data_IF_855047034426
#
_entry.id   IF_855047034426
#
_cell.length_a   1.000
_cell.length_b   1.000
_cell.length_c   1.000
_cell.angle_alpha   90.00
_cell.angle_beta   90.00
_cell.angle_gamma   90.00
#
_symmetry.space_group_name_H-M   'P 1'
#
loop_
_entity.id
_entity.type
_entity.pdbx_description
1 polymer ?
#
# COMPACT_ATOMS: atom_id res chain seq x y z
N UNK A 1 7.21 -15.63 8.68
CA UNK A 1 6.56 -13.86 8.31
C UNK A 1 7.69 -13.39 6.81
N UNK A 2 7.19 -13.16 5.59
CA UNK A 2 7.96 -12.34 4.34
C UNK A 2 7.61 -10.89 4.82
N UNK A 3 8.52 -10.20 4.30
CA UNK A 3 8.19 -8.37 4.29
C UNK A 3 7.76 -8.27 2.68
N UNK A 4 6.95 -7.60 2.56
CA UNK A 4 6.12 -7.25 1.13
C UNK A 4 6.46 -5.34 1.15
N UNK A 5 7.05 -4.95 0.11
CA UNK A 5 6.48 -3.68 -0.20
C UNK A 5 4.91 -3.91 -1.06
N UNK A 6 3.98 -2.66 -0.97
CA UNK A 6 2.47 -3.05 -1.47
C UNK A 6 3.50 -1.69 -2.11
N UNK A 7 2.98 -1.27 -3.64
CA UNK A 7 3.01 -0.07 -4.44
C UNK A 7 2.09 -0.11 -4.89
N UNK A 8 1.57 0.92 -4.90
CA UNK A 8 -0.17 1.17 -5.10
C UNK A 8 -0.04 2.66 -5.78
N UNK A 9 -0.30 2.46 -7.02
CA UNK A 9 -1.04 3.64 -7.84
C UNK A 9 -2.43 3.97 -8.09
N UNK A 10 -3.06 5.12 -8.55
CA UNK A 10 -4.59 5.30 -9.26
C UNK A 10 -3.93 6.83 -9.75
N UNK A 11 -5.19 6.82 -10.66
CA UNK A 11 -5.31 8.32 -11.76
C UNK A 11 -5.11 9.40 -10.49
N UNK A 12 -5.13 10.05 -11.40
CA UNK A 12 -5.32 11.87 -10.42
C UNK A 12 -6.89 12.16 -9.89
N UNK A 13 -8.13 11.34 -10.40
CA UNK A 13 -9.16 11.82 -10.84
C UNK A 13 -9.35 10.58 -9.59
N UNK A 14 -9.16 9.51 -9.22
CA UNK A 14 -9.21 8.65 -8.29
C UNK A 14 -8.46 9.04 -6.96
N UNK A 15 -8.26 9.92 -6.65
CA UNK A 15 -7.24 9.94 -5.04
C UNK A 15 -8.21 10.25 -4.03
N UNK A 16 -9.09 11.22 -4.71
CA UNK A 16 -10.64 11.29 -3.09
C UNK A 16 -11.06 9.45 -2.84
N UNK A 17 -11.47 9.09 -4.41
CA UNK A 17 -11.36 7.47 -3.58
C UNK A 17 -10.68 6.75 -3.08
N UNK A 18 -9.36 6.64 -3.00
CA UNK A 18 -8.26 6.23 -2.86
C UNK A 18 -8.29 6.34 -1.15
N UNK A 19 -8.38 7.31 -0.79
CA UNK A 19 -8.36 8.00 0.15
C UNK A 19 -9.64 7.67 1.29
N UNK A 20 -10.98 7.84 0.27
CA UNK A 20 -12.47 7.49 1.13
C UNK A 20 -12.15 5.76 1.46
N UNK A 21 -11.75 5.09 0.21
CA UNK A 21 -12.23 3.63 0.79
C UNK A 21 -11.84 3.41 2.25
N UNK A 22 -10.62 3.61 2.50
CA UNK A 22 -9.98 3.54 4.19
C UNK A 22 -11.41 3.74 5.22
N UNK A 23 -12.10 4.44 5.00
CA UNK A 23 -13.74 4.76 5.88
C UNK A 23 -13.69 3.51 6.32
N UNK A 24 -13.93 3.36 7.51
CA UNK A 24 -14.57 1.62 8.08
C UNK A 24 -13.79 0.65 7.48
N UNK A 25 -12.76 0.61 7.20
CA UNK A 25 -12.05 -0.26 6.86
C UNK A 25 -11.29 -1.04 8.41
N UNK A 26 -11.03 -1.88 8.64
CA UNK A 26 -10.21 -2.38 10.16
C UNK A 26 -8.83 -2.78 9.23
N UNK A 27 -7.83 -2.41 9.75
CA UNK A 27 -6.52 -2.51 9.13
C UNK A 27 -5.31 -2.27 10.24
N UNK A 28 -4.63 -2.52 10.46
CA UNK A 28 -3.03 -2.00 11.56
C UNK A 28 -2.62 -0.74 10.51
N UNK A 29 -2.79 -0.64 8.82
CA UNK A 29 -2.13 0.34 7.89
C UNK A 29 -2.88 1.55 8.69
N UNK A 30 -4.07 1.81 9.05
CA UNK A 30 -4.34 2.84 9.27
C UNK A 30 -4.21 3.73 10.87
N UNK A 31 -4.05 4.92 10.14
CA UNK A 31 -3.20 6.00 11.42
C UNK A 31 -1.33 5.39 11.23
N UNK A 32 -1.03 4.59 10.15
CA UNK A 32 0.29 4.23 10.14
C UNK A 32 0.94 5.62 8.87
N UNK A 33 2.29 5.63 9.00
CA UNK A 33 2.89 6.73 8.23
C UNK A 33 3.34 5.30 6.64
N UNK A 34 2.75 6.12 5.74
CA UNK A 34 3.16 5.18 4.34
C UNK A 34 3.48 7.19 3.38
N UNK A 35 4.49 5.96 2.55
CA UNK A 35 5.13 7.30 1.53
C UNK A 35 4.66 7.33 0.51
N UNK A 36 4.18 8.58 0.32
CA UNK A 36 3.22 9.10 -1.10
C UNK A 36 4.07 10.40 -1.82
N UNK A 37 3.40 10.11 -3.02
CA UNK A 37 3.80 11.19 -4.17
C UNK A 37 2.93 11.78 -4.45
N UNK A 38 1.54 11.78 -4.22
CA UNK A 38 0.24 12.41 -4.42
C UNK A 38 0.84 13.93 -4.29
N UNK A 39 1.26 14.52 -3.02
CA UNK A 39 1.14 15.87 -3.18
C UNK A 39 2.62 16.77 -4.06
N UNK A 40 3.22 15.54 -4.43
CA UNK A 40 3.66 16.08 -5.74
C UNK A 40 3.68 15.76 -7.03
N UNK A 41 2.48 14.76 -7.38
CA UNK A 41 1.51 14.87 -8.39
C UNK A 41 2.14 13.36 -9.25
N UNK A 42 2.54 12.64 -8.43
CA UNK A 42 2.99 10.91 -8.98
C UNK A 42 1.88 10.02 -8.54
N UNK A 43 0.83 10.27 -7.16
CA UNK A 43 -0.53 9.19 -6.87
C UNK A 43 0.09 8.13 -6.80
N UNK A 44 1.34 7.65 -6.49
CA UNK A 44 1.71 6.66 -5.66
C UNK A 44 1.66 6.78 -4.09
N UNK A 45 1.36 5.11 -3.49
CA UNK A 45 1.38 5.07 -2.12
C UNK A 45 2.46 4.03 -2.15
N UNK A 46 3.18 3.77 -1.09
CA UNK A 46 3.93 2.37 -0.56
C UNK A 46 4.08 2.30 0.44
N UNK A 47 3.45 0.94 1.09
CA UNK A 47 3.39 0.77 2.69
C UNK A 47 4.56 -0.55 2.29
N UNK A 48 5.06 -1.17 3.37
CA UNK A 48 5.90 -1.76 4.03
C UNK A 48 5.05 -2.64 5.21
N UNK A 49 4.69 -3.96 4.79
CA UNK A 49 4.34 -4.83 5.95
C UNK A 49 4.75 -6.47 6.22
N UNK A 50 4.90 -6.80 6.84
CA UNK A 50 5.16 -8.05 7.14
C UNK A 50 3.46 -8.73 6.87
N UNK A 51 3.88 -10.11 6.26
CA UNK A 51 2.87 -11.20 5.97
C UNK A 51 3.15 -12.53 5.77
N UNK A 52 2.36 -13.50 6.06
CA UNK A 52 2.70 -14.83 5.50
C UNK A 52 2.76 -14.83 3.60
N UNK A 53 2.07 -14.18 3.14
CA UNK A 53 2.00 -14.05 1.43
C UNK A 53 1.53 -13.11 1.12
N UNK A 54 1.78 -12.57 -0.10
CA UNK A 54 1.11 -11.96 -1.20
C UNK A 54 -0.56 -11.39 -0.62
N UNK A 55 -0.91 -12.33 -1.06
CA UNK A 55 -2.45 -12.19 -0.73
C UNK A 55 -3.05 -11.64 0.28
N UNK A 56 -1.80 -12.04 1.61
CA UNK A 56 -1.97 -11.56 3.33
C UNK A 56 -1.91 -10.22 3.23
N UNK A 57 -0.61 -9.95 2.37
CA UNK A 57 -0.22 -8.25 2.45
C UNK A 57 -1.40 -7.42 1.72
N UNK A 58 -1.76 -7.85 0.61
CA UNK A 58 -2.79 -7.04 -0.06
C UNK A 58 -3.99 -6.98 0.83
N UNK A 59 -4.36 -8.41 1.51
CA UNK A 59 -5.46 -7.84 2.47
C UNK A 59 -5.80 -7.17 3.44
N UNK A 60 -4.38 -6.21 3.90
CA UNK A 60 -4.07 -5.08 4.94
C UNK A 60 -4.70 -3.85 3.71
N UNK A 61 -5.07 -3.82 2.72
CA UNK A 61 -5.43 -2.53 2.27
C UNK A 61 -6.80 -2.71 1.55
N UNK A 62 -8.17 -1.94 1.95
CA UNK A 62 -9.36 -1.63 1.58
C UNK A 62 -9.54 -2.29 -0.08
N UNK A 63 -10.14 -2.95 -0.68
CA UNK A 63 -10.60 -3.59 -1.55
C UNK A 63 -10.08 -2.63 -3.10
N UNK A 64 -10.38 -1.54 -2.79
CA UNK A 64 -10.80 -0.48 -3.93
C UNK A 64 -8.85 -0.18 -4.26
N UNK A 65 -8.10 0.15 -2.92
CA UNK A 65 -6.40 0.04 -2.96
C UNK A 65 -5.83 -1.39 -3.37
N UNK A 66 -6.26 -2.62 -3.26
CA UNK A 66 -5.78 -3.71 -3.36
C UNK A 66 -5.72 -3.85 -5.03
N UNK A 67 -6.84 -3.45 -5.45
CA UNK A 67 -7.03 -3.89 -6.56
C UNK A 67 -6.05 -3.20 -8.08
N UNK A 68 -5.74 -2.00 -7.28
CA UNK A 68 -4.64 -0.85 -7.48
C UNK A 68 -2.92 -1.29 -7.11
N UNK A 69 -2.88 -2.44 -6.71
CA UNK A 69 -1.98 -2.22 -6.23
C UNK A 69 -0.57 -3.46 -5.99
N UNK A 70 0.63 -3.87 -6.29
CA UNK A 70 1.15 -4.96 -6.74
C UNK A 70 1.84 -4.98 -5.05
N UNK A 71 1.96 -6.98 -5.15
CA UNK A 71 2.84 -6.63 -3.73
C UNK A 71 4.05 -6.87 -4.19
N UNK A 72 5.24 -6.57 -3.83
CA UNK A 72 6.36 -7.13 -4.07
C UNK A 72 7.68 -7.62 -2.91
N UNK A 73 7.59 -8.85 -2.64
CA UNK A 73 8.51 -9.69 -1.41
C UNK A 73 9.78 -8.81 -1.60
N UNK A 74 9.96 -8.53 -0.54
CA UNK A 74 11.22 -7.69 -0.14
C UNK A 74 12.40 -8.44 0.81
N UNK A 75 13.58 -8.52 1.05
CA UNK A 75 14.56 -8.64 1.82
C UNK A 75 15.56 -7.74 1.99
N UNK A 76 15.92 -7.16 3.35
CA UNK A 76 16.96 -6.35 3.39
C UNK A 76 17.96 -6.77 2.87
N UNK A 77 18.99 -5.97 1.81
CA UNK A 77 19.97 -6.15 1.57
C UNK A 77 21.50 -5.57 1.77
N UNK A 78 22.53 -5.27 2.38
CA UNK A 78 23.81 -4.55 2.55
C UNK A 78 23.90 -3.65 1.37
N UNK A 79 24.49 -2.48 1.10
CA UNK A 79 25.17 -2.45 -0.48
C UNK A 79 26.75 -2.11 0.29
N UNK A 80 27.33 -2.42 -0.96
CA UNK A 80 28.65 -2.34 -0.90
C UNK A 80 28.88 -1.22 -0.60
#
# INVERSE_FOLDING_TARGET
>A
MALYVLQHRHQPAECPAAFAAWNGFDSPLREASAWSSCPTGGHHLWFLVEAADADTALGQLPRYLAERTEAVRVTAVRMP
#
